data_IF_506332762438
#
_entry.id   IF_506332762438
#
_cell.length_a   1.000
_cell.length_b   1.000
_cell.length_c   1.000
_cell.angle_alpha   90.00
_cell.angle_beta   90.00
_cell.angle_gamma   90.00
#
_symmetry.space_group_name_H-M   'P 1'
#
loop_
_entity.id
_entity.type
_entity.pdbx_description
1 polymer ?
#
# COMPACT_ATOMS: atom_id res chain seq x y z
N UNK A 1 -0.74 28.26 10.12
CA UNK A 1 -1.15 27.16 10.27
C UNK A 1 -1.40 26.23 9.55
N UNK A 2 -1.88 26.12 7.88
CA UNK A 2 -2.41 25.71 6.85
C UNK A 2 -0.75 25.31 6.15
N UNK A 3 0.22 26.01 5.90
CA UNK A 3 1.36 25.67 5.75
C UNK A 3 2.49 25.14 6.22
N UNK A 4 2.48 24.53 7.23
CA UNK A 4 2.56 23.36 7.99
C UNK A 4 1.66 22.43 7.86
N UNK A 5 0.60 22.31 8.25
CA UNK A 5 -0.24 21.00 7.57
C UNK A 5 0.29 20.49 6.27
N UNK A 6 0.08 21.55 4.65
CA UNK A 6 0.70 20.62 3.29
C UNK A 6 1.65 20.35 3.57
N UNK A 7 3.05 21.25 4.24
CA UNK A 7 4.41 20.80 4.36
C UNK A 7 4.13 18.83 5.11
N UNK A 8 3.76 19.04 6.63
CA UNK A 8 3.65 17.89 6.35
C UNK A 8 2.72 16.77 5.66
N UNK A 9 1.60 16.98 5.25
CA UNK A 9 1.38 16.10 3.93
C UNK A 9 2.16 15.87 3.13
N UNK A 10 2.80 17.23 2.53
CA UNK A 10 3.68 16.69 1.41
C UNK A 10 4.53 15.92 1.56
N UNK A 11 5.48 15.39 3.07
CA UNK A 11 6.46 14.37 2.98
C UNK A 11 5.73 13.26 2.42
N UNK A 12 4.36 12.64 3.40
CA UNK A 12 3.60 11.66 3.15
C UNK A 12 3.43 11.13 2.01
N UNK A 13 2.35 12.39 1.19
CA UNK A 13 2.19 11.86 -0.44
C UNK A 13 3.69 11.59 -1.08
N UNK A 14 4.84 12.56 -0.79
CA UNK A 14 6.18 11.66 -1.36
C UNK A 14 6.53 10.53 -1.12
N UNK A 15 6.58 9.88 0.00
CA UNK A 15 6.63 8.79 0.29
C UNK A 15 5.51 7.80 0.23
N UNK A 16 4.42 7.93 0.20
CA UNK A 16 4.17 7.38 -0.06
C UNK A 16 3.66 6.89 -1.71
N UNK A 17 3.90 8.11 -2.57
CA UNK A 17 4.08 8.00 -4.24
C UNK A 17 5.14 7.02 -4.55
N UNK A 18 6.11 7.20 -4.11
CA UNK A 18 7.56 6.75 -3.97
C UNK A 18 7.74 4.73 -3.68
N UNK A 19 6.60 4.70 -2.62
CA UNK A 19 6.31 3.55 -2.42
C UNK A 19 5.20 2.61 -3.59
N UNK A 20 4.34 3.61 -3.61
CA UNK A 20 3.53 2.67 -5.12
C UNK A 20 4.66 2.92 -6.64
N UNK A 21 5.39 3.66 -6.62
CA UNK A 21 6.57 3.59 -7.65
C UNK A 21 7.06 2.05 -8.06
N UNK A 22 7.53 2.15 -6.48
CA UNK A 22 8.10 0.72 -6.48
C UNK A 22 7.82 -0.44 -6.94
N UNK A 23 6.24 -0.97 -6.68
CA UNK A 23 5.81 -1.64 -6.59
C UNK A 23 4.70 -1.75 -8.57
N UNK A 24 4.38 -0.70 -9.04
CA UNK A 24 3.75 -0.37 -10.37
C UNK A 24 3.76 -1.55 -11.12
N UNK A 25 5.31 -1.61 -11.87
CA UNK A 25 5.70 -2.45 -12.86
C UNK A 25 5.37 -3.78 -12.55
N UNK A 26 5.68 -4.51 -11.63
CA UNK A 26 5.63 -6.14 -11.38
C UNK A 26 3.72 -5.91 -10.82
N UNK A 27 3.21 -5.07 -10.09
CA UNK A 27 1.77 -5.38 -10.31
C UNK A 27 1.28 -5.32 -11.77
N UNK A 28 1.35 -4.46 -12.02
CA UNK A 28 1.29 -4.34 -13.50
C UNK A 28 1.41 -5.57 -14.24
N UNK A 29 2.15 -6.39 -14.14
CA UNK A 29 2.78 -7.91 -14.55
C UNK A 29 1.60 -8.26 -14.37
N UNK A 30 2.04 -8.70 -12.94
CA UNK A 30 0.49 -9.65 -12.21
C UNK A 30 -0.92 -9.66 -12.61
N UNK A 31 -1.20 -8.15 -12.94
CA UNK A 31 -2.48 -8.15 -13.64
C UNK A 31 -2.77 -8.57 -15.02
N UNK A 32 -1.79 -8.79 -15.93
CA UNK A 32 -1.87 -8.72 -17.26
C UNK A 32 -1.51 -10.64 -17.75
N UNK A 33 -1.07 -11.07 -16.34
CA UNK A 33 -0.89 -12.60 -16.08
C UNK A 33 -2.09 -13.26 -16.12
N UNK A 34 -3.27 -12.41 -14.75
CA UNK A 34 -4.52 -12.87 -14.79
C UNK A 34 -5.77 -13.19 -15.96
N UNK A 35 -5.38 -12.15 -17.01
CA UNK A 35 -6.07 -12.12 -18.03
C UNK A 35 -5.78 -13.35 -18.89
N UNK A 36 -4.20 -13.37 -19.05
CA UNK A 36 -3.72 -14.53 -19.92
C UNK A 36 -4.12 -15.98 -18.88
N UNK A 37 -4.10 -16.20 -17.60
CA UNK A 37 -4.79 -17.16 -16.82
C UNK A 37 -6.18 -17.32 -17.27
N UNK A 38 -6.97 -16.52 -17.44
CA UNK A 38 -8.49 -16.44 -17.94
C UNK A 38 -8.82 -17.02 -19.35
N UNK A 39 -7.76 -16.16 -20.05
CA UNK A 39 -8.08 -16.47 -22.16
C UNK A 39 -7.51 -18.18 -22.00
N UNK A 40 -6.48 -18.70 -20.94
CA UNK A 40 -5.76 -19.98 -21.00
C UNK A 40 -7.12 -21.08 -20.57
N UNK A 41 -7.90 -20.59 -19.85
CA UNK A 41 -8.95 -21.38 -19.41
C UNK A 41 -9.93 -21.59 -20.12
N UNK A 42 -10.22 -20.66 -20.97
CA UNK A 42 -11.30 -20.75 -22.35
C UNK A 42 -10.70 -21.74 -23.17
N UNK A 43 -9.36 -21.86 -23.44
CA UNK A 43 -8.75 -22.73 -24.65
C UNK A 43 -8.42 -24.52 -23.94
N UNK A 44 -9.34 -24.74 -23.26
CA UNK A 44 -9.37 -26.46 -22.45
C UNK A 44 -10.79 -26.83 -23.09
N UNK A 45 -10.44 -28.15 -23.36
CA UNK A 45 -11.45 -29.03 -23.64
C UNK A 45 -12.82 -29.16 -22.69
N UNK A 46 -13.07 -27.89 -22.05
CA UNK A 46 -13.54 -27.87 -20.76
C UNK A 46 -15.64 -27.80 -21.16
N UNK A 47 -15.97 -27.66 -20.46
CA UNK A 47 -17.34 -27.25 -20.38
C UNK A 47 -17.35 -25.89 -20.41
N UNK A 48 -18.26 -24.71 -20.69
CA UNK A 48 -18.33 -23.71 -20.09
C UNK A 48 -18.54 -22.54 -18.78
N UNK A 49 -18.84 -23.67 -18.15
CA UNK A 49 -19.17 -23.83 -17.00
C UNK A 49 -18.08 -23.80 -16.23
N UNK A 50 -17.08 -25.21 -16.40
CA UNK A 50 -15.80 -25.11 -15.70
C UNK A 50 -14.87 -24.66 -16.12
N UNK A 51 -14.45 -23.77 -17.45
CA UNK A 51 -13.82 -22.83 -18.15
C UNK A 51 -13.97 -21.14 -17.13
N UNK A 52 -15.39 -21.13 -17.11
CA UNK A 52 -15.17 -20.07 -16.12
C UNK A 52 -15.28 -20.17 -14.54
N UNK A 53 -15.45 -21.37 -13.65
CA UNK A 53 -14.61 -21.57 -12.45
C UNK A 53 -13.74 -21.39 -12.24
N UNK A 54 -12.43 -21.64 -13.38
CA UNK A 54 -11.13 -21.68 -13.50
C UNK A 54 -10.66 -20.14 -13.62
N UNK A 55 -11.94 -19.61 -14.44
CA UNK A 55 -10.90 -17.91 -14.73
C UNK A 55 -11.73 -17.18 -13.65
N UNK A 56 -12.00 -17.49 -12.94
CA UNK A 56 -12.86 -16.69 -11.62
C UNK A 56 -11.35 -17.32 -10.57
N UNK A 57 -11.13 -18.05 -10.52
CA UNK A 57 -9.76 -18.67 -9.97
C UNK A 57 -8.48 -17.80 -9.92
N UNK A 58 -8.30 -17.23 -11.11
CA UNK A 58 -6.84 -16.62 -11.78
C UNK A 58 -7.02 -15.53 -11.26
N UNK A 59 -8.30 -14.56 -10.29
CA UNK A 59 -8.26 -13.23 -9.48
C UNK A 59 -7.81 -13.56 -8.29
N UNK A 60 -7.64 -15.06 -7.49
CA UNK A 60 -7.12 -14.90 -6.55
C UNK A 60 -5.95 -14.19 -6.16
N UNK A 61 -4.74 -14.58 -6.98
CA UNK A 61 -3.76 -14.14 -6.37
C UNK A 61 -3.56 -12.25 -6.55
N UNK A 62 -4.32 -11.36 -7.36
CA UNK A 62 -4.19 -10.09 -7.41
C UNK A 62 -4.75 -9.67 -5.96
N UNK A 63 -6.39 -10.25 -5.67
CA UNK A 63 -6.87 -10.18 -4.16
C UNK A 63 -6.09 -10.32 -2.87
N UNK A 64 -5.30 -11.47 -2.98
CA UNK A 64 -4.15 -11.49 -2.14
C UNK A 64 -3.27 -10.44 -1.81
N UNK A 65 -2.66 -10.28 -2.86
CA UNK A 65 -1.95 -9.23 -3.00
C UNK A 65 -2.14 -7.82 -2.83
N UNK A 66 -3.36 -7.50 -2.99
CA UNK A 66 -4.01 -6.30 -2.74
C UNK A 66 -4.32 -6.17 -1.32
N UNK A 67 -4.58 -7.18 -0.52
CA UNK A 67 -4.77 -6.84 0.73
C UNK A 67 -3.77 -6.93 1.70
N UNK A 68 -2.60 -7.70 1.16
CA UNK A 68 -1.29 -7.36 1.55
C UNK A 68 -0.37 -6.34 1.55
N UNK A 69 -0.79 -5.88 0.45
CA UNK A 69 -0.40 -4.46 -0.13
C UNK A 69 -1.07 -3.01 0.87
N UNK A 70 -2.00 -3.58 1.08
CA UNK A 70 -3.11 -2.71 1.89
C UNK A 70 -3.03 -2.54 3.54
N UNK A 71 -2.54 -3.93 4.05
CA UNK A 71 -2.51 -3.59 5.06
C UNK A 71 -0.80 -3.30 5.64
N UNK A 72 0.10 -3.05 4.33
CA UNK A 72 1.15 -2.20 4.78
C UNK A 72 0.66 -0.86 4.48
N UNK A 73 0.16 -0.28 4.21
CA UNK A 73 -0.54 1.08 4.00
C UNK A 73 -1.09 1.16 5.27
N UNK A 74 -2.26 0.29 5.85
CA UNK A 74 -3.07 0.94 6.77
C UNK A 74 -2.00 0.92 8.27
N UNK A 75 -0.95 0.10 8.30
CA UNK A 75 0.15 -0.12 9.71
C UNK A 75 0.80 1.35 9.37
N UNK A 76 1.09 1.88 8.30
CA UNK A 76 2.06 3.04 8.63
C UNK A 76 0.74 4.09 8.76
N UNK A 77 -0.29 4.46 8.11
CA UNK A 77 -1.44 5.47 8.88
C UNK A 77 -1.98 4.94 9.75
N UNK A 78 -2.12 4.20 10.33
CA UNK A 78 -2.39 3.70 11.71
C UNK A 78 -1.06 4.39 12.60
N UNK A 79 0.07 3.87 12.65
CA UNK A 79 1.00 4.36 13.24
C UNK A 79 1.20 5.96 13.26
N UNK A 80 0.94 6.98 12.19
CA UNK A 80 0.93 7.86 12.06
C UNK A 80 -0.32 8.99 12.93
N UNK A 81 -1.28 8.41 12.59
CA UNK A 81 -2.74 8.44 13.66
C UNK A 81 -2.21 8.52 15.33
N UNK A 82 -1.68 7.34 15.48
CA UNK A 82 -1.66 7.22 16.88
C UNK A 82 -0.18 7.93 17.45
N UNK A 83 0.52 8.44 17.01
CA UNK A 83 1.41 9.09 17.27
C UNK A 83 1.20 10.93 16.92
N UNK A 84 -0.35 11.22 16.23
CA UNK A 84 -0.57 12.16 16.40
C UNK A 84 -1.61 12.79 17.51
N UNK A 85 -2.08 11.14 17.85
CA UNK A 85 -2.79 11.58 19.07
C UNK A 85 -1.84 11.44 20.23
N UNK A 86 -0.59 10.98 20.54
CA UNK A 86 0.39 11.07 21.55
C UNK A 86 0.51 12.59 22.06
N UNK A 87 1.25 13.49 21.05
CA UNK A 87 1.32 14.38 20.76
C UNK A 87 0.11 15.55 21.11
N UNK A 88 -0.70 15.12 21.05
CA UNK A 88 -1.89 16.07 21.36
C UNK A 88 -1.95 15.57 23.02
N UNK A 89 -2.23 14.78 23.46
CA UNK A 89 -2.07 14.28 24.85
C UNK A 89 -0.90 14.87 25.33
N UNK A 90 0.41 14.89 25.42
CA UNK A 90 1.60 15.60 25.83
C UNK A 90 1.61 16.73 25.67
N UNK A 91 1.41 17.53 24.60
CA UNK A 91 1.43 18.92 23.96
C UNK A 91 -0.01 19.32 23.72
N UNK A 92 -1.32 19.18 23.88
CA UNK A 92 -2.16 19.47 23.26
C UNK A 92 -2.93 20.97 23.63
N UNK A 93 -1.61 21.82 24.59
CA UNK A 93 -1.95 23.28 25.19
C UNK A 93 -0.90 24.19 24.72
N UNK A 94 0.51 24.02 24.09
CA UNK A 94 1.22 24.49 23.47
C UNK A 94 1.43 23.90 22.19
N UNK A 95 1.46 25.00 21.00
CA UNK A 95 0.80 24.75 19.26
C UNK A 95 2.20 24.65 19.24
N UNK A 96 3.81 24.97 19.37
CA UNK A 96 4.88 24.91 19.12
C UNK A 96 5.43 23.31 19.16
N UNK A 97 5.17 22.66 20.63
CA UNK A 97 5.31 21.71 20.81
C UNK A 97 4.90 20.41 19.62
N UNK A 98 3.30 21.01 19.88
CA UNK A 98 2.55 20.09 18.65
C UNK A 98 3.09 20.10 17.72
N UNK A 99 3.42 21.27 16.72
CA UNK A 99 3.50 20.75 15.44
C UNK A 99 4.87 20.48 15.25
N UNK A 100 6.32 20.86 16.15
CA UNK A 100 7.48 19.93 15.80
C UNK A 100 7.19 18.31 16.17
N UNK A 101 6.37 18.28 17.41
CA UNK A 101 5.95 16.78 17.42
C UNK A 101 5.34 15.76 16.10
N UNK A 102 3.77 16.75 15.72
CA UNK A 102 3.42 15.73 14.59
C UNK A 102 4.55 16.06 13.12
N UNK A 103 5.37 16.72 13.23
CA UNK A 103 6.53 16.97 12.24
C UNK A 103 7.51 16.23 12.27
N UNK A 104 7.77 15.40 13.54
CA UNK A 104 8.60 13.94 13.59
C UNK A 104 7.42 12.54 13.74
N UNK A 105 6.34 12.82 13.65
CA UNK A 105 5.03 11.25 13.34
C UNK A 105 5.19 11.29 11.87
N UNK A 106 5.33 12.90 11.15
CA UNK A 106 5.81 12.48 9.89
C UNK A 106 6.95 11.89 8.95
N UNK A 107 8.07 12.38 9.68
CA UNK A 107 9.21 11.44 9.19
C UNK A 107 9.00 9.95 9.95
N UNK A 108 8.68 9.88 10.90
CA UNK A 108 8.55 8.00 11.10
C UNK A 108 7.93 7.28 10.44
N UNK A 109 6.55 7.62 9.55
CA UNK A 109 5.52 7.63 8.90
C UNK A 109 6.30 7.54 7.79
N UNK A 110 7.24 8.73 7.30
CA UNK A 110 7.83 8.39 6.02
C UNK A 110 9.37 7.15 5.97
N UNK A 111 9.90 6.98 7.45
CA UNK A 111 10.57 6.05 7.46
C UNK A 111 10.15 4.82 7.56
N UNK A 112 8.71 4.70 8.00
CA UNK A 112 8.46 2.77 8.06
C UNK A 112 7.63 2.95 5.93
N UNK A 113 7.09 3.69 5.43
CA UNK A 113 7.10 3.68 4.35
C UNK A 113 8.57 3.30 3.62
N UNK A 114 9.59 4.10 3.42
CA UNK A 114 10.85 3.50 2.48
C UNK A 114 11.02 2.52 3.58
N UNK A 115 11.03 1.59 4.58
CA UNK A 115 11.08 0.39 5.09
C UNK A 115 10.45 -0.64 4.40
N UNK A 116 9.10 -0.78 4.41
CA UNK A 116 7.90 -1.12 3.34
C UNK A 116 8.27 -1.33 2.45
N UNK A 117 8.81 -0.20 1.61
CA UNK A 117 9.70 -0.84 0.11
C UNK A 117 9.97 -2.43 -0.29
N UNK A 118 10.75 -2.63 0.59
CA UNK A 118 11.61 -3.95 0.12
C UNK A 118 10.58 -5.14 0.63
N UNK A 119 9.59 -4.78 1.56
CA UNK A 119 8.34 -6.00 1.97
C UNK A 119 7.76 -5.94 0.78
N UNK A 120 7.19 -4.94 0.44
CA UNK A 120 5.82 -4.78 -0.85
C UNK A 120 6.01 -5.15 -2.06
N UNK A 121 7.98 -5.11 -2.46
CA UNK A 121 8.80 -5.64 -3.28
C UNK A 121 8.30 -7.46 -3.35
N UNK A 122 8.84 -7.75 -2.45
CA UNK A 122 9.11 -9.14 -2.05
C UNK A 122 7.65 -9.65 -2.12
N UNK A 123 6.40 -9.34 -1.24
CA UNK A 123 4.88 -9.60 -1.48
C UNK A 123 5.03 -9.48 -2.93
N UNK A 124 5.23 -8.59 -3.51
CA UNK A 124 4.66 -8.49 -5.39
C UNK A 124 5.58 -9.50 -5.84
N UNK A 125 6.94 -9.98 -5.62
CA UNK A 125 7.58 -11.20 -6.74
C UNK A 125 7.03 -12.02 -6.47
N UNK A 126 6.54 -12.78 -4.90
CA UNK A 126 6.03 -14.22 -5.12
C UNK A 126 4.39 -14.42 -5.39
N UNK A 127 3.82 -13.25 -5.65
CA UNK A 127 2.69 -13.32 -7.32
C UNK A 127 2.87 -12.88 -8.16
N UNK A 128 4.18 -13.10 -9.12
CA UNK A 128 5.05 -12.78 -10.44
C UNK A 128 5.42 -13.90 -11.12
N UNK A 129 5.36 -14.49 -9.74
CA UNK A 129 6.39 -16.35 -10.25
C UNK A 129 5.18 -17.14 -10.77
#
# INVERSE_FOLDING_TARGET
MEAFYNRVTGILEAKSSEFSKSIEKPHKLIIANSYKCMRDCYNLPWTIEKCSECAEECNNPIKDLHRELQHIVEKVQSGFQGCIQNCRKVYGKNDDYMMDCIEKCAKEAGDKFDASKSLAEKIVNKYST
#
